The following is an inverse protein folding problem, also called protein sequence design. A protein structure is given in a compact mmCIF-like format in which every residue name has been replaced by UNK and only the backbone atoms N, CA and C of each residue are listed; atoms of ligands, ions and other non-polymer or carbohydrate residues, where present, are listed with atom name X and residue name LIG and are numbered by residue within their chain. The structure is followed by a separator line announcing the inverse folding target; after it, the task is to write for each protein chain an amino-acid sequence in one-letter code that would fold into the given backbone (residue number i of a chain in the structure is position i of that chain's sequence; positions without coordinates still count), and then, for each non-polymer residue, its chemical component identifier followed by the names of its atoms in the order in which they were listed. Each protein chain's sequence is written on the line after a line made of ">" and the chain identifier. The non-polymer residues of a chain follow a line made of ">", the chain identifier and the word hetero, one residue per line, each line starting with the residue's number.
data_IF_663105362412
#
_entry.id   IF_663105362412
#
_cell.length_a   1.000
_cell.length_b   1.000
_cell.length_c   1.000
_cell.angle_alpha   90.00
_cell.angle_beta   90.00
_cell.angle_gamma   90.00
#
_symmetry.space_group_name_H-M   'P 1'
#
loop_
_entity.id
_entity.type
_entity.pdbx_description
1 polymer ?
#
# COMPACT_ATOMS: atom_id res chain seq x y z
N UNK A 1 -33.95 -34.53 -5.11
CA UNK A 1 -34.12 -33.70 -4.90
C UNK A 1 -33.99 -33.20 -6.32
N UNK A 2 -34.86 -32.57 -7.14
CA UNK A 2 -35.11 -32.27 -8.48
C UNK A 2 -33.57 -31.35 -8.70
N UNK A 3 -32.99 -30.91 -9.54
CA UNK A 3 -31.62 -30.11 -10.19
C UNK A 3 -32.16 -28.59 -9.91
N UNK A 4 -33.34 -28.22 -10.35
CA UNK A 4 -33.35 -27.25 -10.45
C UNK A 4 -33.65 -26.63 -9.06
N UNK A 5 -33.73 -27.19 -8.07
CA UNK A 5 -34.19 -26.56 -6.51
C UNK A 5 -32.85 -26.40 -6.56
N UNK A 6 -31.67 -27.51 -6.58
CA UNK A 6 -30.49 -27.28 -6.03
C UNK A 6 -29.76 -25.80 -6.83
N UNK A 7 -30.33 -25.89 -7.68
CA UNK A 7 -29.38 -24.54 -8.62
C UNK A 7 -30.26 -23.42 -8.19
N UNK A 8 -31.12 -23.16 -7.74
CA UNK A 8 -31.99 -21.96 -6.99
C UNK A 8 -31.48 -21.75 -5.68
N UNK A 9 -31.15 -22.68 -5.10
CA UNK A 9 -30.70 -22.49 -3.86
C UNK A 9 -29.12 -22.30 -3.82
N UNK A 10 -28.27 -22.40 -4.57
CA UNK A 10 -26.84 -21.75 -4.94
C UNK A 10 -27.45 -20.44 -5.40
N UNK A 11 -28.05 -20.02 -6.80
CA UNK A 11 -28.30 -18.58 -6.93
C UNK A 11 -28.96 -17.74 -6.23
N UNK A 12 -29.54 -18.29 -5.07
CA UNK A 12 -30.09 -17.47 -3.86
C UNK A 12 -29.08 -17.36 -2.77
N UNK A 13 -28.04 -18.20 -2.55
CA UNK A 13 -27.46 -18.30 -1.98
C UNK A 13 -25.96 -16.85 -2.33
N UNK A 14 -26.04 -17.11 -3.48
CA UNK A 14 -25.03 -15.93 -4.34
C UNK A 14 -25.44 -14.74 -4.41
N UNK A 15 -26.33 -14.50 -4.34
CA UNK A 15 -26.93 -13.09 -4.28
C UNK A 15 -27.07 -12.90 -2.77
N UNK A 16 -27.56 -13.40 -1.96
CA UNK A 16 -27.75 -13.28 -0.21
C UNK A 16 -25.98 -12.87 0.01
N UNK A 17 -25.26 -13.93 -0.50
CA UNK A 17 -23.71 -13.38 -0.25
C UNK A 17 -23.08 -12.16 -1.06
N UNK A 18 -23.69 -11.87 -1.91
CA UNK A 18 -23.35 -10.38 -2.75
C UNK A 18 -23.98 -9.21 -1.46
N UNK A 19 -25.70 -9.53 -1.60
CA UNK A 19 -26.23 -8.18 -0.47
C UNK A 19 -25.51 -8.13 0.79
N UNK A 20 -24.65 -9.30 1.80
CA UNK A 20 -24.09 -8.76 2.25
C UNK A 20 -23.09 -8.60 2.88
N UNK A 21 -22.20 -9.26 1.57
CA UNK A 21 -20.71 -8.38 1.13
C UNK A 21 -21.26 -6.91 1.24
N UNK A 22 -22.06 -6.21 0.01
CA UNK A 22 -22.22 -4.81 0.04
C UNK A 22 -22.59 -4.09 1.16
N UNK A 23 -23.54 -4.77 2.16
CA UNK A 23 -23.91 -4.47 3.51
C UNK A 23 -22.60 -4.15 4.30
N UNK A 24 -21.75 -4.84 4.55
CA UNK A 24 -20.58 -4.80 5.07
C UNK A 24 -19.80 -3.98 5.21
N UNK A 25 -19.30 -4.00 3.58
CA UNK A 25 -18.18 -2.92 3.57
C UNK A 25 -19.14 -1.60 3.76
N UNK A 26 -19.82 -1.27 3.60
CA UNK A 26 -20.67 0.17 4.07
C UNK A 26 -20.59 0.23 5.58
N UNK A 27 -20.51 -0.51 6.17
CA UNK A 27 -20.80 -0.21 7.83
C UNK A 27 -19.19 -0.16 8.28
N UNK A 28 -18.19 -0.95 7.68
CA UNK A 28 -16.66 -0.70 7.78
C UNK A 28 -15.92 0.85 7.88
N UNK A 29 -16.28 1.21 6.04
CA UNK A 29 -15.97 2.95 5.67
C UNK A 29 -16.21 3.56 6.64
N UNK A 30 -17.23 3.42 8.09
CA UNK A 30 -17.25 4.61 8.88
C UNK A 30 -16.81 4.37 10.43
N UNK A 31 -15.65 3.31 10.56
CA UNK A 31 -14.81 2.92 11.85
C UNK A 31 -13.51 2.97 11.88
N UNK A 32 -12.83 3.79 10.41
CA UNK A 32 -11.29 4.08 10.60
C UNK A 32 -10.93 5.42 10.73
N UNK A 33 -12.07 6.23 11.06
CA UNK A 33 -11.36 7.92 11.30
C UNK A 33 -11.32 8.32 13.16
N UNK A 34 -10.11 7.30 13.91
CA UNK A 34 -10.24 7.91 14.96
C UNK A 34 -8.88 7.98 15.29
N UNK A 35 -7.84 8.84 14.92
CA UNK A 35 -6.60 9.00 15.11
C UNK A 35 -6.75 10.46 15.40
N UNK A 36 -6.25 11.06 16.32
CA UNK A 36 -5.99 12.45 16.35
C UNK A 36 -5.41 13.37 15.65
N UNK A 37 -5.80 13.96 15.16
CA UNK A 37 -5.18 14.91 13.98
C UNK A 37 -4.18 16.14 14.82
N UNK A 38 -2.78 15.91 15.13
CA UNK A 38 -1.85 16.66 15.52
C UNK A 38 -1.70 17.67 14.78
N UNK A 39 -1.98 18.97 14.95
CA UNK A 39 -1.69 20.04 14.26
C UNK A 39 -0.74 20.26 14.54
N UNK A 40 0.18 20.27 13.15
CA UNK A 40 1.76 20.95 13.43
C UNK A 40 1.74 22.27 13.32
N UNK A 41 2.63 23.43 13.88
CA UNK A 41 2.43 24.92 13.81
C UNK A 41 2.57 25.37 12.43
N UNK A 42 1.95 26.15 11.61
CA UNK A 42 2.43 26.30 10.39
C UNK A 42 3.08 27.06 10.67
N UNK A 43 4.06 27.13 9.39
CA UNK A 43 5.47 27.96 9.21
C UNK A 43 4.77 29.30 8.44
N UNK A 44 4.90 30.64 9.22
CA UNK A 44 4.42 32.45 8.88
C UNK A 44 5.05 31.67 7.65
N UNK A 45 5.10 31.62 6.55
CA UNK A 45 5.88 32.01 5.07
C UNK A 45 5.73 33.47 4.68
N UNK A 46 6.50 34.41 4.81
CA UNK A 46 6.50 36.01 3.94
C UNK A 46 6.33 35.37 2.55
N UNK A 47 6.25 34.49 1.79
CA UNK A 47 5.89 34.62 0.45
C UNK A 47 4.48 33.46 -0.23
N UNK A 48 4.73 34.02 -1.71
CA UNK A 48 3.14 32.82 -2.12
C UNK A 48 4.17 31.42 -1.82
N UNK A 49 3.07 30.87 -1.41
CA UNK A 49 3.47 29.10 -1.16
C UNK A 49 3.48 28.60 -2.61
N UNK A 50 4.65 27.53 -3.04
CA UNK A 50 5.28 26.78 -3.80
C UNK A 50 4.82 25.22 -3.36
N UNK A 51 3.92 24.53 -4.44
CA UNK A 51 3.80 23.86 -4.84
C UNK A 51 5.02 23.31 -6.27
N UNK A 52 5.36 21.72 -5.82
CA UNK A 52 6.18 20.90 -6.72
C UNK A 52 5.05 19.68 -6.76
N UNK A 53 4.81 19.87 -8.59
CA UNK A 53 3.73 18.01 -8.44
C UNK A 53 4.57 17.27 -9.59
N UNK A 54 4.89 16.24 -8.94
CA UNK A 54 5.27 15.02 -9.72
C UNK A 54 4.55 14.01 -10.28
N UNK A 55 4.07 13.83 -11.61
CA UNK A 55 3.39 13.81 -12.38
C UNK A 55 3.56 12.31 -13.09
N UNK A 56 3.29 11.41 -13.39
CA UNK A 56 3.54 9.84 -14.23
C UNK A 56 2.39 10.90 -15.63
N UNK A 57 3.01 11.58 -16.93
CA UNK A 57 2.33 11.76 -17.93
C UNK A 57 1.94 10.97 -18.86
N UNK A 58 1.94 9.86 -18.50
CA UNK A 58 1.36 8.23 -19.41
C UNK A 58 0.20 7.68 -18.50
N UNK A 59 -0.38 8.25 -17.65
CA UNK A 59 -1.46 7.79 -16.66
C UNK A 59 -2.47 8.57 -17.30
N UNK A 60 -3.73 7.94 -17.44
CA UNK A 60 -4.92 8.70 -17.67
C UNK A 60 -4.98 9.32 -16.51
N UNK A 61 -5.70 10.98 -16.68
CA UNK A 61 -5.97 11.98 -15.57
C UNK A 61 -5.11 12.74 -15.26
N UNK A 62 -3.96 12.47 -16.11
CA UNK A 62 -2.28 13.37 -15.18
C UNK A 62 -2.96 14.72 -16.39
N UNK A 63 -3.73 14.18 -17.46
CA UNK A 63 -3.53 15.97 -18.25
C UNK A 63 -4.66 17.54 -17.24
N UNK A 64 -5.63 16.31 -16.79
CA UNK A 64 -6.85 17.00 -15.81
C UNK A 64 -6.56 17.65 -14.36
N UNK A 65 -5.42 16.34 -13.54
CA UNK A 65 -4.67 16.95 -12.64
C UNK A 65 -4.00 18.13 -12.91
N UNK A 66 -3.08 18.58 -14.18
CA UNK A 66 -2.28 19.51 -14.06
C UNK A 66 -3.22 20.61 -14.46
N UNK A 67 -4.31 20.36 -14.59
CA UNK A 67 -5.12 21.58 -15.23
C UNK A 67 -5.95 22.17 -13.82
N UNK A 68 -6.24 21.14 -12.92
CA UNK A 68 -6.81 21.48 -11.99
C UNK A 68 -6.03 22.26 -10.89
N UNK A 69 -4.67 21.45 -10.69
CA UNK A 69 -3.74 22.22 -9.38
C UNK A 69 -3.44 23.70 -9.96
N UNK A 70 -2.69 23.70 -11.37
CA UNK A 70 -2.76 24.94 -11.94
C UNK A 70 -3.37 25.93 -11.77
N UNK A 71 -4.98 25.87 -11.93
CA UNK A 71 -6.44 26.34 -11.58
C UNK A 71 -6.68 26.84 -10.23
N UNK A 72 -6.23 25.72 -9.27
CA UNK A 72 -6.59 25.78 -7.89
C UNK A 72 -6.07 26.81 -7.48
N UNK A 73 -4.09 26.39 -7.57
CA UNK A 73 -3.05 27.18 -6.85
C UNK A 73 -3.41 28.55 -7.24
N UNK A 74 -3.52 28.44 -8.62
CA UNK A 74 -3.83 30.21 -8.63
C UNK A 74 -5.22 31.06 -8.19
N UNK A 75 -6.18 30.12 -7.81
CA UNK A 75 -7.27 31.34 -7.14
C UNK A 75 -6.35 30.84 -5.94
N UNK A 76 -5.96 30.33 -5.40
CA UNK A 76 -5.23 30.43 -3.74
C UNK A 76 -4.27 31.54 -3.90
N UNK A 77 -3.78 31.80 -5.19
CA UNK A 77 -2.77 33.33 -5.09
C UNK A 77 -1.40 32.27 -4.86
N UNK A 78 -1.10 31.06 -4.89
CA UNK A 78 0.00 30.67 -5.10
C UNK A 78 1.16 30.77 -6.15
N UNK A 79 2.65 30.85 -5.75
CA UNK A 79 3.32 30.57 -7.03
C UNK A 79 2.63 29.40 -8.30
N UNK A 80 3.07 29.78 -9.34
CA UNK A 80 2.83 28.85 -10.39
C UNK A 80 3.43 27.58 -9.93
N UNK A 81 2.77 26.40 -10.05
CA UNK A 81 3.32 24.92 -10.10
C UNK A 81 4.34 24.52 -10.44
N UNK A 82 4.98 24.44 -10.21
CA UNK A 82 6.58 23.55 -10.46
C UNK A 82 5.89 21.85 -11.36
N UNK A 83 5.93 21.77 -11.92
CA UNK A 83 5.49 20.19 -12.78
C UNK A 83 6.98 19.16 -13.21
N UNK A 84 7.00 18.31 -12.53
CA UNK A 84 8.72 17.76 -12.86
C UNK A 84 7.65 16.13 -13.19
N UNK A 85 7.80 15.33 -14.53
CA UNK A 85 7.56 14.65 -14.98
C UNK A 85 8.91 13.29 -14.50
N UNK A 86 7.80 11.98 -13.76
CA UNK A 86 8.55 10.81 -13.92
C UNK A 86 8.89 10.06 -15.39
N UNK A 87 9.74 9.26 -15.23
CA UNK A 87 10.10 8.10 -16.18
C UNK A 87 9.94 7.11 -16.33
N UNK A 88 10.65 6.11 -17.00
CA UNK A 88 10.78 4.79 -17.16
C UNK A 88 11.38 4.06 -16.03
N UNK A 89 12.66 5.00 -15.92
CA UNK A 89 14.07 4.72 -15.55
C UNK A 89 14.01 5.46 -14.08
N UNK A 90 13.16 6.33 -13.90
CA UNK A 90 13.00 7.55 -12.50
C UNK A 90 11.83 7.57 -12.17
N UNK A 91 10.69 6.28 -11.37
CA UNK A 91 9.49 6.85 -10.70
C UNK A 91 8.94 8.41 -10.19
N UNK A 92 10.32 9.03 -9.96
CA UNK A 92 9.77 10.20 -8.82
C UNK A 92 11.21 10.72 -7.83
N UNK A 93 12.04 9.95 -7.94
CA UNK A 93 13.23 10.03 -6.75
C UNK A 93 14.09 10.90 -7.42
N UNK A 94 14.70 11.37 -8.20
CA UNK A 94 15.35 12.72 -8.54
C UNK A 94 14.79 13.86 -8.89
N UNK A 95 13.19 13.88 -9.24
CA UNK A 95 11.96 14.65 -9.01
C UNK A 95 11.52 15.36 -7.66
N UNK A 96 11.59 14.17 -6.70
CA UNK A 96 11.26 14.66 -5.12
C UNK A 96 12.49 15.35 -4.59
N UNK A 97 13.46 15.20 -5.23
CA UNK A 97 14.67 15.88 -4.44
C UNK A 97 14.71 17.52 -4.67
N UNK A 98 14.65 17.48 -6.50
CA UNK A 98 14.95 18.41 -7.36
C UNK A 98 13.39 19.80 -6.45
N UNK A 99 12.29 19.17 -5.90
CA UNK A 99 10.98 19.74 -5.78
C UNK A 99 11.54 20.00 -3.91
N UNK A 100 12.51 19.41 -3.05
CA UNK A 100 13.10 19.59 -2.05
C UNK A 100 13.94 21.05 -1.88
N UNK A 101 14.60 20.80 -3.33
CA UNK A 101 15.56 22.03 -3.55
C UNK A 101 15.18 23.26 -4.07
N UNK A 102 13.64 22.76 -4.71
CA UNK A 102 12.76 24.46 -5.37
C UNK A 102 12.38 24.93 -3.60
N UNK A 103 12.36 24.43 -2.79
CA UNK A 103 11.70 24.88 -1.64
C UNK A 103 10.51 24.96 -1.74
N UNK A 104 9.90 23.76 -2.24
CA UNK A 104 8.13 23.39 -1.91
C UNK A 104 7.32 23.29 -0.65
N UNK A 105 6.75 24.23 -0.54
CA UNK A 105 5.77 24.23 0.85
C UNK A 105 4.97 22.65 0.68
N UNK A 106 4.94 21.80 -0.63
CA UNK A 106 3.91 20.59 -0.92
C UNK A 106 4.67 20.44 -1.81
N UNK A 107 4.38 18.90 -1.41
CA UNK A 107 5.46 18.02 -2.84
C UNK A 107 3.74 17.05 -3.36
N UNK A 108 3.36 16.84 -4.26
CA UNK A 108 2.09 16.20 -4.82
C UNK A 108 2.75 15.27 -5.68
N UNK A 109 2.36 13.86 -5.57
CA UNK A 109 2.62 12.56 -6.30
C UNK A 109 1.43 12.33 -7.21
N UNK A 110 1.58 12.55 -8.30
CA UNK A 110 0.19 12.11 -9.29
C UNK A 110 1.07 10.85 -10.22
N UNK A 111 0.02 9.77 -9.36
CA UNK A 111 0.80 8.53 -10.01
C UNK A 111 0.38 7.07 -9.58
N UNK A 112 0.60 6.30 -10.04
CA UNK A 112 1.01 4.65 -8.71
C UNK A 112 1.17 4.92 -7.38
N UNK A 113 1.24 3.75 -7.36
CA UNK A 113 2.05 3.26 -6.33
C UNK A 113 3.73 3.42 -6.07
N UNK A 114 3.93 3.10 -6.87
CA UNK A 114 5.19 3.09 -7.30
C UNK A 114 6.01 4.68 -7.33
N UNK A 115 5.23 5.68 -7.98
CA UNK A 115 5.74 7.18 -7.64
C UNK A 115 5.32 7.77 -6.38
N UNK A 116 4.37 7.23 -5.93
CA UNK A 116 3.97 7.32 -4.47
C UNK A 116 5.22 7.00 -3.63
N UNK A 117 5.46 6.21 -3.33
CA UNK A 117 6.30 5.13 -2.85
C UNK A 117 7.87 6.06 -2.86
N UNK A 118 8.13 6.30 -4.33
CA UNK A 118 9.55 6.85 -4.31
C UNK A 118 9.39 8.38 -4.07
N UNK A 119 8.62 9.04 -4.00
CA UNK A 119 8.05 10.72 -3.73
C UNK A 119 8.09 10.41 -1.94
N UNK A 120 7.50 9.36 -1.65
CA UNK A 120 7.10 9.42 -0.07
C UNK A 120 8.70 9.17 0.39
N UNK A 121 9.30 8.18 -0.21
CA UNK A 121 10.92 7.61 0.66
C UNK A 121 11.78 8.93 0.32
N UNK A 122 11.97 9.64 -0.79
CA UNK A 122 12.56 11.08 -0.87
C UNK A 122 11.88 12.01 0.61
N UNK A 123 10.84 12.36 0.82
CA UNK A 123 9.95 13.47 1.81
C UNK A 123 10.13 12.45 3.42
N UNK A 124 10.13 11.60 3.91
CA UNK A 124 10.84 10.71 5.24
C UNK A 124 11.30 11.74 5.50
N UNK A 125 10.82 11.94 6.77
CA UNK A 125 12.05 12.68 7.65
C UNK A 125 12.45 14.64 7.34
N UNK A 126 11.47 15.14 6.35
CA UNK A 126 10.98 16.41 6.08
C UNK A 126 9.69 16.81 7.20
N UNK A 127 9.14 17.85 6.88
CA UNK A 127 8.46 18.68 7.25
C UNK A 127 7.72 19.25 5.87
N UNK A 128 8.34 18.35 4.97
CA UNK A 128 7.10 19.15 3.31
C UNK A 128 6.42 18.46 3.39
N UNK A 129 5.11 18.21 3.01
CA UNK A 129 3.91 17.61 2.92
C UNK A 129 3.44 16.81 1.45
N UNK A 130 3.33 15.37 1.82
CA UNK A 130 2.89 14.69 0.75
C UNK A 130 1.77 14.82 0.42
N UNK A 131 1.12 15.28 -1.28
CA UNK A 131 -0.01 15.20 -1.00
C UNK A 131 -0.77 14.34 -2.61
N UNK A 132 -1.54 13.63 -2.63
CA UNK A 132 -1.90 12.33 -3.57
C UNK A 132 -2.85 12.50 -4.68
N UNK A 133 -2.79 12.29 -5.73
CA UNK A 133 -3.61 12.27 -7.05
C UNK A 133 -3.69 10.66 -7.22
N UNK A 134 -4.39 10.19 -7.04
CA UNK A 134 -4.27 8.35 -7.72
C UNK A 134 -4.63 8.08 -8.73
N UNK A 135 -3.78 7.92 -9.69
CA UNK A 135 -3.74 7.47 -10.70
C UNK A 135 -3.20 6.07 -11.24
N UNK A 136 -3.06 5.26 -10.43
CA UNK A 136 -2.89 3.65 -10.56
C UNK A 136 -3.98 3.02 -10.66
N UNK A 137 -4.00 1.70 -10.71
CA UNK A 137 -4.95 0.58 -10.25
C UNK A 137 -5.24 0.43 -8.80
N UNK A 138 -3.82 0.27 -8.53
CA UNK A 138 -3.95 -0.20 -6.36
C UNK A 138 -4.29 0.91 -5.83
N UNK A 139 -3.43 2.25 -5.47
CA UNK A 139 -3.70 3.50 -5.12
C UNK A 139 -3.15 3.24 -3.60
N UNK A 140 -3.09 1.78 -3.06
CA UNK A 140 -3.15 1.83 -2.14
C UNK A 140 -2.83 2.61 -0.55
N UNK A 141 -2.41 3.67 -0.71
CA UNK A 141 -1.97 4.79 0.30
C UNK A 141 -3.25 5.32 0.13
N UNK A 142 -3.40 5.97 -1.10
CA UNK A 142 -4.74 7.02 -1.33
C UNK A 142 -5.86 6.06 -0.28
N UNK A 143 -5.77 4.83 -0.54
CA UNK A 143 -7.37 4.22 0.22
C UNK A 143 -6.77 4.35 1.66
N UNK A 144 -5.95 4.06 2.14
CA UNK A 144 -5.36 4.09 3.65
C UNK A 144 -6.06 5.25 4.10
N UNK A 145 -5.64 6.58 3.28
CA UNK A 145 -5.66 7.58 3.99
C UNK A 145 -7.09 7.98 3.98
N UNK A 146 -7.84 7.53 3.62
CA UNK A 146 -9.66 8.52 3.34
C UNK A 146 -9.36 9.22 1.81
N UNK A 147 -8.59 8.85 1.19
CA UNK A 147 -8.97 9.24 -0.59
C UNK A 147 -10.01 8.60 -0.92
N UNK A 148 -11.10 9.40 -2.06
CA UNK A 148 -12.05 8.75 -3.02
C UNK A 148 -10.94 8.56 -4.66
N UNK A 149 -10.46 7.68 -4.97
CA UNK A 149 -9.41 7.42 -6.26
C UNK A 149 -10.06 7.38 -7.44
N UNK A 150 -11.13 7.97 -7.38
CA UNK A 150 -11.47 8.30 -8.71
C UNK A 150 -12.63 9.89 -8.90
N UNK A 151 -12.65 10.70 -7.18
CA UNK A 151 -12.58 11.95 -7.39
C UNK A 151 -11.66 12.48 -7.53
N UNK A 152 -10.86 13.18 -8.59
CA UNK A 152 -9.57 13.88 -9.16
C UNK A 152 -9.74 15.22 -8.73
N UNK A 153 -11.02 15.71 -8.36
CA UNK A 153 -11.54 16.83 -8.32
C UNK A 153 -10.96 17.22 -6.67
N UNK A 154 -11.85 16.36 -5.51
CA UNK A 154 -11.52 16.12 -4.34
C UNK A 154 -10.21 15.86 -4.40
N UNK A 155 -9.07 15.08 -4.48
CA UNK A 155 -8.09 14.80 -4.36
C UNK A 155 -7.05 15.88 -4.80
N UNK A 156 -7.31 16.76 -5.77
CA UNK A 156 -6.17 17.90 -5.64
C UNK A 156 -6.60 18.70 -4.71
N UNK A 157 -7.94 19.19 -4.35
CA UNK A 157 -7.87 19.82 -2.97
C UNK A 157 -7.44 19.57 -1.78
N UNK A 158 -7.69 18.08 -1.49
CA UNK A 158 -6.85 17.56 -0.17
C UNK A 158 -5.09 17.99 -0.24
N UNK A 159 -4.54 17.47 -1.58
CA UNK A 159 -3.53 17.53 -1.96
C UNK A 159 -3.03 18.86 -1.90
N UNK A 160 -3.61 19.95 -2.02
CA UNK A 160 -2.81 21.50 -1.67
C UNK A 160 -3.68 22.24 -0.10
N UNK A 161 -4.50 21.64 0.00
CA UNK A 161 -5.38 22.43 1.12
C UNK A 161 -5.70 21.41 2.20
N UNK A 162 -5.86 19.59 1.85
CA UNK A 162 -6.26 18.97 3.52
C UNK A 162 -5.45 19.28 4.24
N UNK A 163 -5.98 18.66 5.76
CA UNK A 163 -5.07 18.39 6.88
C UNK A 163 -3.98 17.45 6.91
N UNK A 164 -3.20 18.34 7.57
CA UNK A 164 -1.74 17.20 7.77
C UNK A 164 -1.88 16.60 9.03
N UNK A 165 -0.87 14.76 8.20
CA UNK A 165 -1.34 14.19 9.36
C UNK A 165 0.46 13.55 8.63
N UNK A 166 0.96 12.98 10.02
CA UNK A 166 2.30 12.63 10.15
C UNK A 166 1.62 11.01 9.91
N UNK A 167 2.67 10.10 9.54
CA UNK A 167 2.26 8.63 9.24
C UNK A 167 3.50 7.88 9.11
N UNK A 168 3.02 7.16 9.69
CA UNK A 168 4.47 6.10 9.68
C UNK A 168 4.91 5.39 8.29
N UNK A 169 6.62 4.83 8.34
CA UNK A 169 7.00 4.99 7.11
C UNK A 169 7.73 3.31 8.14
N UNK A 170 8.25 2.14 7.03
CA UNK A 170 8.63 1.46 7.30
C UNK A 170 10.15 0.95 6.25
N UNK A 171 11.41 0.90 6.46
CA UNK A 171 12.61 0.48 5.72
C UNK A 171 12.93 -1.21 5.81
N UNK A 172 12.68 -1.58 4.00
CA UNK A 172 13.12 -2.57 4.45
C UNK A 172 15.06 -2.83 3.77
N UNK A 173 15.51 -3.26 4.41
CA UNK A 173 16.84 -3.97 4.26
C UNK A 173 16.81 -5.63 3.45
N UNK A 174 17.66 -5.44 2.37
CA UNK A 174 17.96 -7.00 2.19
C UNK A 174 19.72 -7.15 2.11
N UNK A 175 19.86 -8.51 1.83
CA UNK A 175 20.64 -9.12 1.82
C UNK A 175 20.57 -10.29 0.41
N UNK A 176 21.30 -10.65 -0.29
CA UNK A 176 21.34 -11.87 -1.19
C UNK A 176 22.65 -12.32 -1.16
N UNK A 177 22.74 -13.80 -0.04
CA UNK A 177 23.98 -14.09 0.22
C UNK A 177 24.67 -14.90 -0.75
N UNK A 178 23.97 -15.27 -1.94
CA UNK A 178 24.47 -15.50 -3.30
C UNK A 178 25.11 -15.08 -4.11
N UNK A 179 24.69 -13.78 -4.17
CA UNK A 179 24.83 -12.79 -4.83
C UNK A 179 25.82 -11.58 -4.51
N UNK A 180 25.27 -11.36 -3.17
CA UNK A 180 26.25 -10.40 -2.87
C UNK A 180 24.92 -9.31 -2.43
N UNK A 181 24.07 -9.02 -3.74
CA UNK A 181 23.37 -7.66 -3.87
C UNK A 181 22.94 -7.52 -2.12
N UNK A 182 22.46 -6.03 -1.96
CA UNK A 182 21.99 -5.32 -0.63
C UNK A 182 20.84 -4.39 -1.12
N UNK A 183 20.17 -4.32 -0.76
CA UNK A 183 19.44 -2.83 -0.70
C UNK A 183 18.77 -2.52 0.22
N UNK A 184 18.26 -1.34 0.47
CA UNK A 184 17.61 -0.39 1.44
C UNK A 184 16.60 0.47 0.70
N UNK A 185 15.36 0.28 0.76
CA UNK A 185 14.13 1.29 0.56
C UNK A 185 12.88 1.19 1.80
N UNK A 186 12.40 2.57 1.59
CA UNK A 186 11.45 2.22 2.35
C UNK A 186 10.02 2.15 1.09
N UNK A 187 8.94 1.64 2.22
CA UNK A 187 7.63 1.11 2.07
C UNK A 187 6.87 1.86 2.56
N UNK A 188 5.42 2.62 2.08
CA UNK A 188 4.71 3.00 3.03
C UNK A 188 3.22 2.12 3.19
N UNK A 189 2.89 1.22 2.71
CA UNK A 189 1.61 0.34 2.53
C UNK A 189 2.04 -0.97 2.69
N UNK A 190 2.77 -1.70 2.45
CA UNK A 190 2.83 -3.34 2.43
C UNK A 190 4.13 -3.79 1.84
N UNK A 191 5.07 -4.22 2.29
CA UNK A 191 6.25 -5.05 2.20
C UNK A 191 6.12 -6.33 2.12
N UNK A 192 7.00 -7.32 1.51
CA UNK A 192 7.18 -8.81 1.76
C UNK A 192 7.72 -9.86 0.53
N UNK A 193 7.96 -11.27 1.47
CA UNK A 193 8.94 -12.25 0.83
C UNK A 193 8.07 -13.30 0.15
N UNK A 194 8.54 -14.11 -0.52
CA UNK A 194 8.14 -15.81 -0.76
C UNK A 194 6.99 -15.59 -1.46
N UNK A 195 5.79 -15.00 -1.61
CA UNK A 195 5.03 -14.85 -3.04
C UNK A 195 6.12 -15.24 -4.08
N UNK A 196 5.69 -15.64 -4.99
CA UNK A 196 6.83 -15.95 -6.70
C UNK A 196 6.31 -15.22 -6.83
N UNK A 197 7.52 -14.78 -7.79
CA UNK A 197 7.23 -13.36 -9.00
C UNK A 197 6.49 -14.12 -10.39
N UNK A 198 6.66 -15.51 -10.45
CA UNK A 198 5.87 -16.11 -11.40
C UNK A 198 4.47 -15.40 -11.38
N UNK A 199 3.58 -15.27 -9.89
CA UNK A 199 2.40 -14.49 -9.91
C UNK A 199 2.47 -13.14 -10.71
N UNK A 200 3.51 -12.27 -10.41
CA UNK A 200 4.00 -10.86 -11.25
C UNK A 200 3.94 -11.12 -12.51
N UNK A 201 5.21 -11.71 -12.92
CA UNK A 201 5.65 -12.00 -14.09
C UNK A 201 4.74 -12.50 -15.93
N UNK A 202 3.66 -13.57 -15.00
CA UNK A 202 2.91 -13.93 -15.99
C UNK A 202 1.37 -13.65 -16.46
N UNK A 203 1.59 -12.15 -15.85
CA UNK A 203 0.57 -11.25 -16.14
C UNK A 203 0.44 -10.46 -17.25
N UNK A 204 0.16 -11.08 -18.50
CA UNK A 204 0.66 -10.41 -19.30
C UNK A 204 -0.29 -8.86 -19.68
N UNK A 205 0.56 -7.90 -20.11
CA UNK A 205 0.51 -6.25 -20.36
C UNK A 205 -0.98 -5.49 -20.10
N UNK A 206 -1.77 -6.63 -21.39
CA UNK A 206 -3.16 -6.27 -21.80
C UNK A 206 -4.60 -7.28 -20.64
N UNK A 207 -3.69 -7.67 -20.27
CA UNK A 207 -5.07 -8.14 -19.13
C UNK A 207 -4.63 -7.45 -17.50
N UNK A 208 -3.47 -6.96 -17.51
CA UNK A 208 -3.70 -5.90 -16.22
C UNK A 208 -4.62 -4.56 -16.22
N UNK A 209 -4.41 -3.89 -17.80
CA UNK A 209 -5.31 -2.91 -18.23
C UNK A 209 -6.76 -3.16 -18.06
N UNK A 210 -7.42 -4.29 -18.37
CA UNK A 210 -8.81 -4.95 -18.62
C UNK A 210 -9.49 -5.29 -17.36
N UNK A 211 -8.75 -5.85 -16.97
CA UNK A 211 -9.43 -7.00 -15.33
C UNK A 211 -8.60 -6.21 -14.01
N UNK A 212 -8.03 -5.75 -13.93
CA UNK A 212 -7.24 -5.11 -12.75
C UNK A 212 -6.45 -6.35 -11.77
N UNK A 213 -7.20 -6.07 -10.25
CA UNK A 213 -6.96 -6.50 -9.19
C UNK A 213 -7.24 -8.41 -9.29
N UNK A 214 -8.24 -8.54 -10.57
CA UNK A 214 -9.38 -9.71 -10.37
C UNK A 214 -8.16 -10.62 -11.44
N UNK A 215 -7.62 -10.12 -12.40
CA UNK A 215 -5.92 -10.69 -12.71
C UNK A 215 -5.16 -11.72 -11.95
N UNK A 216 -4.75 -10.94 -10.76
CA UNK A 216 -3.59 -10.71 -10.26
C UNK A 216 -4.46 -12.46 -8.89
N UNK A 217 -5.95 -12.30 -8.94
CA UNK A 217 -6.53 -13.03 -8.26
C UNK A 217 -6.53 -14.28 -8.55
N UNK A 218 -6.82 -14.69 -10.41
CA UNK A 218 -6.35 -15.87 -11.28
C UNK A 218 -5.32 -16.16 -10.97
N UNK A 219 -4.29 -15.27 -11.76
CA UNK A 219 -2.46 -15.89 -11.19
C UNK A 219 -2.45 -16.48 -10.06
N UNK A 220 -3.15 -15.64 -8.85
CA UNK A 220 -2.42 -16.27 -7.45
C UNK A 220 -3.52 -17.71 -7.32
N UNK A 221 -4.22 -17.88 -7.61
CA UNK A 221 -5.13 -19.17 -7.64
C UNK A 221 -4.27 -20.36 -8.15
N UNK A 222 -3.83 -20.27 -9.34
CA UNK A 222 -2.62 -21.11 -10.42
C UNK A 222 -1.15 -21.47 -9.67
N UNK A 223 -0.96 -20.58 -8.77
CA UNK A 223 0.85 -20.91 -8.31
C UNK A 223 -0.05 -20.94 -6.36
N UNK A 224 -1.13 -21.12 -6.31
CA UNK A 224 -1.66 -21.39 -4.77
C UNK A 224 -0.67 -22.85 -4.08
N UNK A 225 -0.42 -23.68 -5.22
CA UNK A 225 0.35 -25.24 -5.14
C UNK A 225 1.73 -25.24 -4.91
N UNK A 226 2.51 -23.99 -4.88
CA UNK A 226 3.56 -23.77 -4.60
C UNK A 226 4.16 -24.42 -3.08
N UNK A 227 5.44 -24.66 -2.74
CA UNK A 227 6.15 -25.14 -1.58
C UNK A 227 5.81 -24.10 -0.74
N UNK A 228 6.17 -24.81 0.88
CA UNK A 228 6.06 -23.99 1.86
C UNK A 228 7.83 -23.70 1.82
N UNK A 229 8.63 -22.59 2.05
CA UNK A 229 10.19 -22.75 2.13
C UNK A 229 10.15 -22.70 3.95
N UNK A 230 11.13 -23.67 4.46
CA UNK A 230 12.13 -23.15 5.77
C UNK A 230 12.05 -21.52 6.35
N UNK A 231 12.00 -20.85 6.79
CA UNK A 231 12.42 -19.21 7.00
C UNK A 231 12.52 -19.27 8.85
N UNK A 232 13.85 -18.39 9.41
CA UNK A 232 14.13 -18.33 10.54
C UNK A 232 13.50 -16.62 10.78
N UNK A 233 12.53 -16.27 11.49
CA UNK A 233 11.85 -15.10 12.31
C UNK A 233 11.96 -15.09 13.41
N UNK A 234 12.56 -13.50 13.34
CA UNK A 234 12.97 -12.66 14.96
C UNK A 234 12.13 -11.93 14.45
N UNK A 235 11.62 -11.38 15.66
CA UNK A 235 10.70 -9.97 15.96
C UNK A 235 10.90 -9.67 17.48
N UNK A 236 11.64 -8.57 17.17
CA UNK A 236 11.79 -7.32 17.92
C UNK A 236 13.07 -8.27 18.87
N UNK A 237 13.27 -7.93 20.15
CA UNK A 237 14.14 -8.95 20.93
C UNK A 237 13.93 -10.06 20.92
N UNK A 238 12.95 -10.57 20.20
CA UNK A 238 12.44 -12.35 20.86
C UNK A 238 13.43 -12.95 19.82
N UNK A 239 14.07 -14.41 20.06
CA UNK A 239 14.58 -15.33 19.85
C UNK A 239 13.92 -15.87 18.66
N UNK A 240 15.08 -16.12 17.18
CA UNK A 240 14.45 -16.46 16.11
C UNK A 240 13.80 -17.65 16.16
N UNK A 241 12.96 -17.88 16.02
CA UNK A 241 11.65 -18.63 15.40
C UNK A 241 11.88 -19.51 14.05
N UNK A 242 12.28 -21.26 13.79
CA UNK A 242 11.91 -21.88 11.99
C UNK A 242 10.97 -22.16 12.42
N UNK A 243 10.47 -21.51 10.77
CA UNK A 243 8.76 -21.81 10.59
C UNK A 243 8.94 -22.19 9.20
N UNK A 244 7.63 -23.25 8.82
CA UNK A 244 7.83 -23.37 6.99
C UNK A 244 6.67 -22.38 7.01
N UNK A 245 6.46 -21.73 5.48
CA UNK A 245 5.91 -20.89 5.56
C UNK A 245 6.00 -20.64 3.95
N UNK A 246 4.49 -19.73 3.23
CA UNK A 246 4.35 -19.39 2.17
C UNK A 246 5.13 -17.80 1.40
N UNK A 247 4.52 -16.98 2.34
CA UNK A 247 4.92 -15.92 2.53
C UNK A 247 5.11 -14.87 3.67
N UNK A 248 5.99 -14.15 4.14
CA UNK A 248 5.20 -13.22 5.04
C UNK A 248 5.47 -11.65 4.46
N UNK A 249 4.55 -11.33 4.95
CA UNK A 249 3.96 -9.77 4.62
C UNK A 249 4.72 -8.65 5.88
N UNK A 250 4.68 -7.58 5.60
CA UNK A 250 4.89 -6.79 6.37
C UNK A 250 4.20 -5.58 6.14
N UNK A 251 3.09 -4.79 7.29
CA UNK A 251 2.22 -4.33 6.68
C UNK A 251 2.04 -2.98 7.73
N UNK A 252 2.15 -1.96 7.26
CA UNK A 252 1.90 -0.14 7.97
C UNK A 252 0.38 0.29 7.55
N UNK A 253 -0.55 -0.76 6.87
CA UNK A 253 -1.94 -0.55 6.56
C UNK A 253 -2.61 -1.84 6.34
N UNK A 254 -4.02 -1.92 6.57
CA UNK A 254 -4.61 -2.80 6.60
C UNK A 254 -5.55 -3.05 5.18
N UNK A 255 -6.05 -1.84 4.83
CA UNK A 255 -6.66 -1.95 3.25
C UNK A 255 -5.99 -2.36 2.28
N UNK A 256 -6.67 -3.42 1.35
CA UNK A 256 -6.02 -3.62 0.02
C UNK A 256 -7.17 -2.99 -0.93
N UNK A 257 -6.43 -3.03 -2.56
CA UNK A 257 -7.35 -3.10 -3.37
C UNK A 257 -9.16 -3.76 -3.22
N UNK A 258 -9.96 -2.52 -3.54
CA UNK A 258 -11.72 -3.26 -3.75
C UNK A 258 -12.38 -2.69 -2.21
N UNK A 259 -11.23 -2.58 -1.14
CA UNK A 259 -11.85 -2.27 -0.02
C UNK A 259 -11.55 -3.69 0.99
N UNK A 260 -11.09 -4.43 0.77
CA UNK A 260 -10.73 -5.44 1.58
C UNK A 260 -9.94 -4.89 2.73
N UNK A 261 -10.43 -5.80 3.71
CA UNK A 261 -9.67 -5.13 5.68
C UNK A 261 -8.99 -6.31 5.69
N UNK A 262 -7.79 -6.41 4.74
CA UNK A 262 -6.84 -7.74 4.80
C UNK A 262 -6.21 -7.76 6.74
N UNK A 263 -5.94 -6.76 6.92
CA UNK A 263 -5.36 -6.61 8.32
C UNK A 263 -6.65 -5.86 9.15
N UNK A 264 -7.52 -6.66 9.72
CA UNK A 264 -8.33 -5.68 10.76
C UNK A 264 -7.54 -4.76 12.18
N UNK A 265 -8.02 -3.48 11.95
CA UNK A 265 -7.16 -3.02 13.09
C UNK A 265 -6.16 -2.21 12.85
N UNK A 266 -5.31 -2.36 12.08
CA UNK A 266 -4.32 -1.44 11.22
C UNK A 266 -4.30 -0.41 11.26
N UNK A 267 -2.96 0.40 12.08
CA UNK A 267 -2.98 2.05 11.70
C UNK A 267 -1.59 2.12 11.40
N UNK A 268 -1.41 3.20 10.86
CA UNK A 268 -0.85 4.12 10.08
C UNK A 268 0.21 4.94 10.65
N UNK A 269 0.01 4.62 12.24
CA UNK A 269 0.50 5.68 13.04
C UNK A 269 0.76 5.63 14.06
N UNK A 270 0.70 4.26 14.09
CA UNK A 270 0.73 3.73 15.92
C UNK A 270 2.06 3.09 16.64
N UNK A 271 3.18 3.45 15.49
CA UNK A 271 5.02 2.83 15.63
C UNK A 271 4.82 1.48 15.48
N UNK A 272 4.51 0.81 15.02
CA UNK A 272 4.29 -0.68 14.73
C UNK A 272 4.31 -1.28 13.51
N UNK A 273 4.25 -2.24 13.39
CA UNK A 273 4.23 -3.36 11.73
C UNK A 273 3.09 -4.39 11.96
N UNK A 274 2.48 -4.17 11.38
CA UNK A 274 1.63 -5.55 10.97
C UNK A 274 2.04 -6.71 10.49
N UNK A 275 2.68 -7.86 11.20
CA UNK A 275 3.38 -8.81 10.30
C UNK A 275 2.44 -10.24 10.28
N UNK A 276 2.37 -10.37 8.69
CA UNK A 276 1.32 -11.77 8.49
C UNK A 276 2.01 -13.08 8.05
N UNK A 277 2.03 -14.02 8.63
CA UNK A 277 2.47 -15.44 8.20
C UNK A 277 1.47 -16.04 7.76
N UNK A 278 1.84 -16.16 6.31
CA UNK A 278 0.98 -16.96 5.46
C UNK A 278 1.65 -18.30 5.18
N UNK A 279 0.83 -19.23 5.62
CA UNK A 279 1.59 -21.00 5.96
C UNK A 279 0.45 -21.79 5.39
N UNK A 280 -0.53 -21.60 4.61
CA UNK A 280 -1.39 -22.64 4.34
C UNK A 280 -0.73 -24.22 3.73
N UNK A 281 -1.50 -25.22 3.97
CA UNK A 281 -1.04 -26.62 3.40
C UNK A 281 -1.71 -27.38 2.12
N UNK A 282 -2.56 -26.83 1.78
CA UNK A 282 -3.34 -27.36 0.77
C UNK A 282 -4.26 -26.21 0.21
N UNK A 283 -5.08 -26.53 -0.58
CA UNK A 283 -6.42 -25.48 -1.59
C UNK A 283 -7.64 -25.41 -0.22
N UNK A 284 -7.88 -26.61 0.34
CA UNK A 284 -8.24 -26.19 1.98
C UNK A 284 -8.48 -25.50 2.59
N UNK A 285 -6.64 -25.19 2.87
CA UNK A 285 -6.23 -24.17 3.48
C UNK A 285 -6.36 -22.53 3.36
N UNK A 286 -5.82 -22.71 1.74
CA UNK A 286 -6.31 -21.18 0.97
C UNK A 286 -7.67 -20.88 1.09
N UNK A 287 -9.06 -21.61 1.09
CA UNK A 287 -10.51 -21.64 1.27
C UNK A 287 -10.14 -20.98 2.69
N UNK A 288 -10.04 -21.79 3.97
CA UNK A 288 -9.80 -21.28 5.29
C UNK A 288 -9.37 -20.40 5.28
N UNK A 289 -8.43 -19.84 4.77
CA UNK A 289 -7.91 -18.91 4.76
C UNK A 289 -9.09 -17.48 4.25
N UNK A 290 -9.03 -17.57 3.21
CA UNK A 290 -10.14 -16.60 2.34
C UNK A 290 -11.35 -16.49 3.63
N UNK A 291 -11.81 -17.62 4.08
CA UNK A 291 -13.06 -17.29 4.87
C UNK A 291 -12.74 -16.67 6.27
N UNK A 292 -11.05 -16.94 7.22
CA UNK A 292 -10.70 -16.44 7.98
C UNK A 292 -10.80 -14.50 7.39
N UNK A 293 -10.04 -14.43 6.57
CA UNK A 293 -10.42 -12.60 6.06
C UNK A 293 -11.21 -12.05 5.81
N UNK A 294 -12.48 -12.71 5.00
CA UNK A 294 -13.82 -11.73 4.73
C UNK A 294 -14.77 -12.61 6.01
N UNK A 295 -14.55 -12.84 7.16
CA UNK A 295 -15.69 -13.22 8.25
C UNK A 295 -15.07 -13.09 9.48
N UNK A 296 -13.36 -12.68 9.35
CA UNK A 296 -12.81 -11.98 10.76
C UNK A 296 -12.94 -12.73 11.85
N UNK A 297 -12.61 -13.90 11.58
CA UNK A 297 -13.15 -15.58 12.63
C UNK A 297 -11.80 -15.46 13.35
N UNK A 298 -11.83 -15.15 14.59
CA UNK A 298 -10.08 -15.42 15.42
C UNK A 298 -10.31 -17.12 15.90
N UNK A 299 -10.92 -17.83 15.25
CA UNK A 299 -10.60 -19.25 15.28
C UNK A 299 -9.98 -20.36 13.92
N UNK A 300 -9.69 -21.15 14.14
CA UNK A 300 -9.44 -22.15 12.86
C UNK A 300 -8.18 -22.33 12.75
N UNK A 301 -7.57 -23.32 11.51
CA UNK A 301 -6.12 -23.99 11.39
C UNK A 301 -5.19 -22.55 11.25
N UNK A 302 -3.97 -22.90 11.71
CA UNK A 302 -3.25 -21.96 11.72
C UNK A 302 -2.60 -21.63 10.24
N UNK A 303 -3.35 -21.47 9.30
CA UNK A 303 -2.71 -20.66 7.73
C UNK A 303 -2.64 -19.38 7.61
N UNK A 304 -2.68 -18.36 8.77
CA UNK A 304 -2.80 -17.01 8.71
C UNK A 304 -2.28 -16.93 10.14
N UNK A 305 -1.26 -16.14 10.15
CA UNK A 305 -0.68 -15.66 11.94
C UNK A 305 -0.60 -13.95 11.71
N UNK A 306 -0.84 -13.14 12.64
CA UNK A 306 -1.01 -12.28 12.87
C UNK A 306 -0.13 -11.64 13.95
N UNK A 307 1.53 -10.60 13.93
CA UNK A 307 1.94 -10.14 14.86
C UNK A 307 2.23 -8.65 14.51
N UNK A 308 2.32 -8.11 15.67
CA UNK A 308 2.91 -6.98 15.57
C UNK A 308 4.11 -6.60 16.12
N UNK A 309 4.96 -5.77 15.42
CA UNK A 309 6.51 -5.81 15.96
C UNK A 309 7.06 -4.35 14.95
N UNK A 310 7.74 -3.75 15.94
CA UNK A 310 9.01 -2.30 15.52
C UNK A 310 9.89 -2.95 14.39
N UNK A 311 10.50 -4.20 14.83
CA UNK A 311 11.96 -4.80 13.79
C UNK A 311 11.21 -6.25 13.34
N UNK A 312 11.68 -6.71 12.48
CA UNK A 312 11.80 -8.24 12.06
C UNK A 312 12.64 -8.58 10.60
N UNK A 313 13.15 -9.50 11.37
CA UNK A 313 14.03 -10.43 10.73
C UNK A 313 13.92 -11.65 9.98
N UNK A 314 13.69 -11.84 8.95
CA UNK A 314 13.60 -13.27 8.24
C UNK A 314 14.81 -13.34 7.12
N UNK A 315 15.11 -14.56 7.47
CA UNK A 315 16.59 -15.43 6.84
C UNK A 315 15.74 -16.86 6.14
N UNK A 316 16.60 -16.94 5.16
CA UNK A 316 16.28 -18.11 4.10
C UNK A 316 17.51 -18.71 3.68
N UNK A 317 17.76 -20.02 3.50
CA UNK A 317 18.80 -20.80 3.25
C UNK A 317 18.47 -20.94 1.41
N UNK A 318 17.48 -19.77 0.53
CA UNK A 318 17.50 -19.94 -1.06
C UNK A 318 17.26 -18.49 -0.95
N UNK A 319 17.59 -18.06 -1.72
CA UNK A 319 17.24 -16.88 -2.27
C UNK A 319 15.53 -16.31 -2.30
N UNK A 320 14.72 -15.58 -2.03
CA UNK A 320 13.39 -15.98 -2.53
C UNK A 320 13.25 -14.36 -2.97
N UNK A 321 12.32 -14.29 -3.58
CA UNK A 321 11.23 -12.87 -4.03
C UNK A 321 11.01 -11.97 -3.01
N UNK A 322 10.97 -10.79 -3.08
CA UNK A 322 11.02 -9.95 -2.28
C UNK A 322 9.78 -8.56 -2.91
N UNK A 323 8.96 -7.89 -2.46
CA UNK A 323 8.04 -6.73 -2.97
C UNK A 323 7.74 -5.71 -1.95
N UNK A 324 8.21 -4.63 -3.02
CA UNK A 324 7.70 -3.33 -1.80
C UNK A 324 6.44 -2.43 -2.67
N UNK A 325 5.55 -2.22 -1.80
CA UNK A 325 4.04 -1.70 -2.62
C UNK A 325 3.29 -2.36 -3.37
N UNK A 326 3.85 -3.52 -3.84
CA UNK A 326 3.73 -4.01 -5.46
C UNK A 326 4.33 -3.99 -5.95
N UNK A 327 5.23 -4.30 -5.78
CA UNK A 327 6.09 -3.70 -7.23
C UNK A 327 7.72 -4.93 -6.34
N UNK A 328 8.09 -5.51 -7.72
CA UNK A 328 9.34 -6.52 -7.39
C UNK A 328 10.81 -5.76 -6.80
N UNK A 329 11.09 -6.23 -5.82
CA UNK A 329 12.43 -5.62 -5.47
C UNK A 329 13.58 -6.61 -5.16
N UNK A 330 13.39 -7.79 -5.99
CA UNK A 330 14.44 -8.41 -6.46
C UNK A 330 14.69 -9.66 -5.27
N UNK A 331 15.30 -10.61 -5.04
CA UNK A 331 15.71 -11.69 -4.32
C UNK A 331 16.47 -10.92 -3.10
N UNK A 332 16.26 -11.92 -1.86
CA UNK A 332 16.72 -12.12 -1.01
C UNK A 332 16.96 -13.38 -0.26
N UNK A 333 17.93 -13.11 0.61
CA UNK A 333 18.35 -14.40 1.31
C UNK A 333 17.88 -13.69 3.04
N UNK A 334 18.14 -12.47 3.44
CA UNK A 334 18.18 -11.50 4.49
C UNK A 334 16.96 -10.53 4.28
N UNK A 335 16.39 -10.74 4.89
CA UNK A 335 15.19 -9.39 4.84
C UNK A 335 15.10 -8.94 6.26
N UNK A 336 15.35 -7.43 6.57
CA UNK A 336 15.27 -6.83 8.15
C UNK A 336 14.41 -5.79 7.50
N UNK A 337 13.19 -5.52 8.52
CA UNK A 337 12.39 -4.69 7.93
C UNK A 337 12.06 -4.04 9.69
N UNK A 338 12.11 -2.61 9.71
CA UNK A 338 12.16 -1.74 10.87
C UNK A 338 11.01 -0.31 10.49
N UNK A 339 10.18 -0.39 11.34
CA UNK A 339 9.10 0.95 11.26
C UNK A 339 10.16 2.15 11.29
N UNK A 340 9.60 3.29 10.74
CA UNK A 340 9.71 4.53 11.11
C UNK A 340 8.41 5.30 11.88
N UNK A 341 8.65 5.66 12.59
CA UNK A 341 7.36 6.13 13.46
C UNK A 341 7.35 7.52 13.15
N UNK A 342 5.93 8.34 12.40
CA UNK A 342 5.98 9.23 12.36
C UNK A 342 7.05 10.22 11.28
N UNK A 343 7.23 9.14 10.41
CA UNK A 343 8.70 9.66 9.28
C UNK A 343 7.85 10.51 7.92
N UNK A 344 6.54 10.58 7.85
CA UNK A 344 6.20 11.12 6.37
C UNK A 344 4.76 12.12 6.89
N UNK A 345 5.16 13.08 6.14
CA UNK A 345 3.55 14.06 6.37
C UNK A 345 3.35 14.01 5.69
N UNK A 346 1.51 13.71 5.46
CA UNK A 346 0.85 13.60 4.34
C UNK A 346 -0.37 14.33 4.12
N UNK A 347 -1.10 14.93 3.28
CA UNK A 347 -2.38 15.51 3.31
C UNK A 347 -3.57 15.19 3.32
N UNK A 348 -4.15 14.66 4.05
CA UNK A 348 -5.97 13.73 3.89
C UNK A 348 -6.73 14.84 4.21
N UNK A 349 -7.93 14.43 3.74
CA UNK A 349 -9.57 14.55 3.88
C UNK A 349 -9.99 14.87 5.26
N UNK A 350 -10.78 16.10 5.11
CA UNK A 350 -11.22 16.90 6.43
C UNK A 350 -11.47 15.37 7.16
N UNK A 351 -11.53 15.42 8.91
CA UNK A 351 -12.02 14.41 9.62
C UNK A 351 -13.75 14.46 9.44
N UNK A 352 -15.01 13.52 8.71
CA UNK A 352 -15.88 13.08 8.91
C UNK A 352 -16.35 13.65 10.35
N UNK A 353 -17.10 14.68 10.79
CA UNK A 353 -18.20 14.53 11.88
C UNK A 353 -18.72 12.84 11.97
#
# INVERSE_FOLDING_TARGET
>A
MPTQVVVLIIVLACVLFVLFSWWGVRKLAQRHTRSAVAQSPHKVHLGRQKVAVILNPVKAGAADARVFITRSASLAGWAEPLFLETTAEDPGYAQARQALEYGADVVIAGGGDGTVRAVGEVLRHTDVPLGLIPLGTGNLLARNIGLDVNDIHSNVQTALFGHQRRIDTALMETENAVTGAASKHAFLVIAGLGMDAEVMGDTNDQLKKHVGWLAYSEAGMRHMVGRRRKVSIAMDDAPAQQRKVRSVMFANCGLLPGGIDFIPNALIDDGVLDVVVVSPRSALGWMAMGGKILFQHKGGPPVIDFYRSKSVTVRTTMPVETQLDGDPAGQATDVTVTVEPAALLVRVPAPTE
#
